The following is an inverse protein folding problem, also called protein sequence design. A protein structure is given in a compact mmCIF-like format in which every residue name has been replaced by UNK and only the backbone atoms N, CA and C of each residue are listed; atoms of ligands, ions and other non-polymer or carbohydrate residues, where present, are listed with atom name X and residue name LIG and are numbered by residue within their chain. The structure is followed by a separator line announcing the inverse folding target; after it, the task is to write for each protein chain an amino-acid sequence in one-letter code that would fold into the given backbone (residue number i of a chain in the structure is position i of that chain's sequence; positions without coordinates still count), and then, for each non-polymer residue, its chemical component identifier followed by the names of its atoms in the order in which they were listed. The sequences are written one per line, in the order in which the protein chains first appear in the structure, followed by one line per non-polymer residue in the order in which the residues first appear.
data_IF_721848231880
#
_entry.id   IF_721848231880
#
_cell.length_a   1.000
_cell.length_b   1.000
_cell.length_c   1.000
_cell.angle_alpha   90.00
_cell.angle_beta   90.00
_cell.angle_gamma   90.00
#
_symmetry.space_group_name_H-M   'P 1'
#
loop_
_entity.id
_entity.type
_entity.pdbx_description
1 polymer ?
#
# COMPACT_ATOMS: atom_id res chain seq x y z
N UNK A 1 8.43 22.42 2.52
CA UNK A 1 8.78 21.22 1.65
C UNK A 1 7.95 20.21 1.90
N UNK A 2 8.56 19.45 2.75
CA UNK A 2 8.15 18.37 3.48
C UNK A 2 6.89 18.16 3.67
N UNK A 3 5.68 18.98 3.96
CA UNK A 3 4.36 19.23 3.96
C UNK A 3 3.90 19.03 2.70
N UNK A 4 4.18 19.49 1.71
CA UNK A 4 3.64 19.27 0.15
C UNK A 4 4.09 18.17 -0.53
N UNK A 5 4.91 17.29 -0.09
CA UNK A 5 5.48 16.17 -0.20
C UNK A 5 4.74 14.93 0.25
N UNK A 6 4.30 15.71 1.71
CA UNK A 6 3.31 14.78 3.01
C UNK A 6 1.78 14.51 1.92
N UNK A 7 1.24 15.74 1.62
CA UNK A 7 0.13 15.91 0.54
C UNK A 7 0.30 14.98 -0.71
N UNK A 8 1.12 15.52 -1.57
CA UNK A 8 1.19 14.65 -2.55
C UNK A 8 1.18 12.52 -2.57
N UNK A 9 2.07 12.31 -1.51
CA UNK A 9 2.40 10.95 -0.98
C UNK A 9 0.66 10.53 -0.79
N UNK A 10 -0.17 11.58 0.05
CA UNK A 10 -1.47 10.81 1.22
C UNK A 10 -2.29 11.35 -0.46
N UNK A 11 -2.56 11.77 -1.27
CA UNK A 11 -3.11 12.05 -1.87
C UNK A 11 -3.21 10.77 -3.52
N UNK A 12 -1.42 10.98 -3.41
CA UNK A 12 -1.83 9.33 -4.61
C UNK A 12 -2.18 8.17 -3.83
N UNK A 13 -1.74 7.85 -2.72
CA UNK A 13 -2.46 6.83 -1.82
C UNK A 13 -4.05 6.59 -1.56
N UNK A 14 -4.67 7.68 -1.59
CA UNK A 14 -6.08 7.71 -0.91
C UNK A 14 -6.31 7.88 -2.41
N UNK A 15 -6.19 8.34 -3.64
CA UNK A 15 -6.73 7.96 -5.10
C UNK A 15 -6.94 6.90 -5.49
N UNK A 16 -5.45 6.05 -5.07
CA UNK A 16 -5.51 4.57 -5.28
C UNK A 16 -6.28 3.45 -4.43
N UNK A 17 -6.73 3.76 -3.24
CA UNK A 17 -7.60 2.79 -2.32
C UNK A 17 -8.94 2.56 -3.35
N UNK A 18 -9.71 3.08 -3.97
CA UNK A 18 -10.85 2.59 -4.83
C UNK A 18 -10.81 1.68 -5.71
N UNK A 19 -9.67 2.10 -6.34
CA UNK A 19 -9.16 1.15 -7.60
C UNK A 19 -9.02 -0.22 -6.70
N UNK A 20 -7.97 -0.31 -6.01
CA UNK A 20 -7.49 -1.49 -5.19
C UNK A 20 -8.46 -2.26 -4.49
N UNK A 21 -9.54 -1.69 -4.37
CA UNK A 21 -10.98 -2.20 -3.23
C UNK A 21 -11.81 -3.20 -4.63
N UNK A 22 -12.00 -2.49 -6.04
CA UNK A 22 -12.57 -2.91 -7.02
C UNK A 22 -12.11 -3.79 -7.87
N UNK A 23 -10.48 -4.59 -7.62
CA UNK A 23 -9.70 -5.47 -8.42
C UNK A 23 -10.00 -6.52 -7.63
N UNK A 24 -10.50 -7.06 -6.83
CA UNK A 24 -11.10 -8.44 -7.16
C UNK A 24 -12.18 -8.91 -7.81
N UNK A 25 -12.93 -7.64 -7.69
CA UNK A 25 -14.37 -7.91 -8.23
C UNK A 25 -14.22 -7.61 -10.14
N UNK A 26 -12.97 -7.26 -10.66
CA UNK A 26 -12.97 -6.83 -11.45
C UNK A 26 -12.27 -8.18 -11.90
N UNK A 27 -11.57 -9.10 -11.62
CA UNK A 27 -10.65 -10.16 -12.03
C UNK A 27 -11.55 -11.63 -11.83
N UNK A 28 -12.24 -11.87 -10.42
CA UNK A 28 -12.99 -12.66 -9.70
C UNK A 28 -14.49 -12.29 -10.47
N UNK A 29 -15.11 -13.61 -10.12
CA UNK A 29 -16.59 -13.87 -10.21
C UNK A 29 -17.29 -14.91 -9.15
N UNK A 30 -18.44 -14.30 -8.65
CA UNK A 30 -19.16 -15.03 -7.45
C UNK A 30 -18.35 -15.14 -6.07
N UNK A 31 -18.32 -16.47 -5.59
CA UNK A 31 -17.91 -16.86 -4.25
C UNK A 31 -16.04 -16.60 -4.48
N UNK A 32 -15.36 -16.45 -5.57
CA UNK A 32 -14.12 -16.23 -5.70
C UNK A 32 -13.70 -14.87 -5.16
N UNK A 33 -14.78 -13.84 -5.88
CA UNK A 33 -14.24 -12.52 -5.77
C UNK A 33 -14.41 -12.01 -3.94
N UNK A 34 -15.70 -12.73 -3.39
CA UNK A 34 -15.83 -12.81 -2.25
C UNK A 34 -14.61 -13.16 -0.90
N UNK A 35 -14.06 -14.17 -1.50
CA UNK A 35 -12.83 -14.41 -0.69
C UNK A 35 -11.32 -13.56 -1.27
N UNK A 36 -11.27 -13.16 -2.48
CA UNK A 36 -10.56 -11.73 -2.58
C UNK A 36 -10.60 -10.66 -1.67
N UNK A 37 -12.12 -10.33 -1.54
CA UNK A 37 -12.48 -9.30 -0.59
C UNK A 37 -11.80 -9.64 0.76
N UNK A 38 -11.88 -10.43 1.43
CA UNK A 38 -12.04 -11.26 2.76
C UNK A 38 -10.28 -11.42 3.22
N UNK A 39 -9.66 -11.90 1.75
CA UNK A 39 -8.34 -11.98 1.89
C UNK A 39 -7.68 -10.43 2.18
N UNK A 40 -7.98 -9.31 1.40
CA UNK A 40 -7.69 -8.22 1.50
C UNK A 40 -8.21 -7.67 2.87
N UNK A 41 -8.95 -7.86 3.54
CA UNK A 41 -9.53 -7.32 4.71
C UNK A 41 -8.45 -8.09 5.89
N UNK A 42 -7.69 -9.25 5.65
CA UNK A 42 -7.21 -10.07 6.80
C UNK A 42 -6.10 -8.96 6.87
N UNK A 43 -5.67 -9.19 5.73
CA UNK A 43 -4.13 -8.00 5.05
C UNK A 43 -3.96 -6.90 5.42
N UNK A 44 -5.29 -5.90 5.32
CA UNK A 44 -5.52 -4.53 5.56
C UNK A 44 -5.53 -4.81 7.31
N UNK A 45 -5.99 -5.24 8.26
CA UNK A 45 -5.74 -5.69 9.45
C UNK A 45 -4.48 -5.86 10.18
N UNK A 46 -4.16 -6.94 9.45
CA UNK A 46 -2.62 -7.24 9.77
C UNK A 46 -1.58 -6.04 9.37
N UNK A 47 -1.96 -5.08 8.49
CA UNK A 47 -1.06 -3.86 8.10
C UNK A 47 -1.21 -3.02 9.07
N UNK A 48 -2.53 -2.45 9.40
CA UNK A 48 -3.25 -1.53 10.79
C UNK A 48 -1.96 -1.94 11.84
N UNK A 49 -2.18 -3.22 12.50
CA UNK A 49 -1.46 -3.35 13.53
C UNK A 49 -0.10 -3.05 13.43
N UNK A 50 0.74 -3.67 12.50
CA UNK A 50 2.29 -3.70 12.35
C UNK A 50 2.38 -2.47 11.95
N UNK A 51 2.48 -1.32 10.92
CA UNK A 51 2.53 -0.41 11.04
C UNK A 51 2.61 0.73 11.61
N UNK A 52 1.91 0.52 13.04
CA UNK A 52 1.51 1.82 13.74
C UNK A 52 3.13 1.15 14.97
N UNK A 53 2.68 -0.26 15.17
CA UNK A 53 4.03 -0.73 15.98
C UNK A 53 5.29 -0.53 15.62
N UNK A 54 5.91 -0.75 13.89
CA UNK A 54 7.14 -1.01 13.87
C UNK A 54 7.18 0.56 14.01
N UNK A 55 6.79 1.67 13.20
CA UNK A 55 6.84 3.52 13.96
C UNK A 55 7.40 3.83 15.25
N UNK A 56 6.39 3.07 16.08
CA UNK A 56 6.60 3.04 17.40
C UNK A 56 7.86 2.88 17.61
N UNK A 57 8.22 1.38 17.67
CA UNK A 57 9.69 0.80 17.99
C UNK A 57 10.60 1.56 17.13
N UNK A 58 10.71 1.95 16.03
CA UNK A 58 11.38 2.65 15.04
C UNK A 58 11.77 4.34 16.18
N UNK A 59 10.46 5.10 16.53
CA UNK A 59 10.84 6.03 17.34
C UNK A 59 11.44 5.95 18.85
N UNK A 60 11.19 4.91 19.34
CA UNK A 60 11.62 4.40 20.32
C UNK A 60 13.28 4.19 19.92
N UNK A 61 13.58 3.32 19.37
CA UNK A 61 14.97 3.47 19.17
C UNK A 61 15.76 4.84 18.96
N UNK A 62 15.11 5.14 17.85
CA UNK A 62 15.94 7.38 16.81
C UNK A 62 15.54 8.18 17.74
N UNK A 63 14.84 8.24 18.66
CA UNK A 63 14.18 9.42 19.20
C UNK A 63 13.68 10.36 18.39
N UNK A 64 13.13 9.91 16.99
CA UNK A 64 12.42 10.88 16.21
C UNK A 64 11.75 9.86 15.27
N UNK A 65 10.53 10.53 14.48
CA UNK A 65 9.52 9.94 13.62
C UNK A 65 10.10 9.85 12.06
N UNK A 66 11.48 10.71 11.99
CA UNK A 66 11.74 10.89 10.59
C UNK A 66 12.28 9.46 9.98
N UNK A 67 12.99 8.75 10.98
CA UNK A 67 13.55 7.73 10.20
C UNK A 67 12.14 6.76 10.00
N UNK A 68 10.97 6.43 10.29
CA UNK A 68 9.67 5.52 10.34
C UNK A 68 9.37 5.98 8.52
N UNK A 69 8.79 7.70 8.99
CA UNK A 69 8.87 7.72 7.26
C UNK A 69 9.80 7.67 6.51
N UNK A 70 11.30 7.78 6.35
CA UNK A 70 11.94 7.16 5.60
C UNK A 70 11.81 5.52 5.22
N UNK A 71 11.61 5.26 6.23
CA UNK A 71 11.50 3.47 6.35
C UNK A 71 10.01 2.99 5.13
N UNK A 72 8.89 4.29 5.40
CA UNK A 72 7.17 4.17 4.78
C UNK A 72 7.81 4.38 3.71
N UNK A 73 8.39 5.52 3.17
CA UNK A 73 8.75 5.39 1.66
C UNK A 73 9.62 4.97 0.98
N UNK A 74 10.80 4.18 1.53
CA UNK A 74 11.50 3.48 0.86
C UNK A 74 10.57 2.24 0.40
N UNK A 75 9.07 1.66 1.04
CA UNK A 75 8.52 0.37 0.69
C UNK A 75 7.91 0.91 -0.32
N UNK A 76 6.92 2.03 0.32
CA UNK A 76 6.04 2.38 -0.98
C UNK A 76 6.50 2.58 -2.71
N UNK A 77 7.80 3.33 -2.40
CA UNK A 77 8.83 2.85 -3.61
C UNK A 77 9.22 1.84 -4.87
N UNK A 78 9.81 1.02 -2.96
CA UNK A 78 9.67 -0.69 -3.69
C UNK A 78 8.81 -1.38 -4.42
N UNK A 79 8.01 -1.43 -3.17
CA UNK A 79 6.29 -1.54 -3.89
C UNK A 79 5.94 -1.22 -5.72
N UNK A 80 5.87 0.21 -5.83
CA UNK A 80 5.76 0.81 -6.76
C UNK A 80 6.54 1.00 -8.11
N UNK A 81 7.75 0.49 -7.86
CA UNK A 81 8.87 -0.12 -8.70
C UNK A 81 8.67 -1.12 -9.35
N UNK A 82 8.28 -2.49 -8.22
CA UNK A 82 7.94 -3.64 -8.72
C UNK A 82 6.55 -4.33 -8.93
N UNK A 83 5.69 -3.50 -8.57
CA UNK A 83 4.44 -2.81 -9.94
C UNK A 83 4.85 -2.82 -11.32
N UNK A 84 5.46 -1.69 -11.43
CA UNK A 84 5.84 -1.16 -12.73
C UNK A 84 6.73 -2.24 -13.50
N UNK A 85 7.45 -3.04 -12.79
CA UNK A 85 8.09 -4.36 -13.15
C UNK A 85 7.81 -5.27 -14.04
N UNK A 86 6.20 -5.22 -13.58
CA UNK A 86 5.26 -6.11 -14.29
C UNK A 86 4.37 -5.65 -15.71
N UNK A 87 4.94 -4.46 -15.90
CA UNK A 87 3.86 -3.81 -17.08
C UNK A 87 4.73 -4.40 -18.46
N UNK A 88 3.71 -5.17 -18.98
CA UNK A 88 3.82 -5.69 -20.42
C UNK A 88 3.35 -7.02 -20.26
N UNK A 89 2.02 -7.77 -20.42
CA UNK A 89 1.75 -8.77 -21.55
C UNK A 89 1.02 -8.00 -22.43
N UNK A 90 1.16 -7.56 -23.46
CA UNK A 90 0.55 -6.88 -24.28
C UNK A 90 -0.70 -7.72 -24.93
N UNK A 91 -2.13 -7.74 -24.50
CA UNK A 91 -3.19 -7.82 -25.00
C UNK A 91 -3.14 -7.85 -26.84
N UNK A 92 -2.80 -8.67 -27.17
CA UNK A 92 -2.41 -8.76 -28.72
C UNK A 92 -3.85 -9.47 -28.92
N UNK A 93 -4.71 -9.43 -29.57
CA UNK A 93 -5.98 -9.36 -30.13
C UNK A 93 -7.10 -9.57 -29.68
#
# INVERSE_FOLDING_TARGET
MAFISLIIAVSGTMGCIPVYWQLPNAVLAGSAAAIGVAFINSVANLAGFDAPFMLGALKDASGNFQSGLWIIAALELAVGIWILSFRKRKQID
#
